data_IF_285813399344
#
_entry.id   IF_285813399344
#
_cell.length_a   1.000
_cell.length_b   1.000
_cell.length_c   1.000
_cell.angle_alpha   90.00
_cell.angle_beta   90.00
_cell.angle_gamma   90.00
#
_symmetry.space_group_name_H-M   'P 1'
#
loop_
_entity.id
_entity.type
_entity.pdbx_description
1 polymer ?
#
# COMPACT_ATOMS: atom_id res chain seq x y z
N UNK A 1 13.03 -1.27 -19.41
CA UNK A 1 12.45 0.17 -19.66
C UNK A 1 11.71 0.86 -18.34
N UNK A 2 12.38 1.48 -17.90
CA UNK A 2 11.62 2.16 -16.52
C UNK A 2 10.62 3.41 -16.76
N UNK A 3 9.81 3.06 -16.37
CA UNK A 3 8.73 3.95 -15.91
C UNK A 3 9.33 5.61 -15.45
N UNK A 4 9.14 6.75 -16.08
CA UNK A 4 9.44 7.58 -15.78
C UNK A 4 9.38 8.01 -13.86
N UNK A 5 10.58 8.50 -13.50
CA UNK A 5 10.45 8.60 -11.97
C UNK A 5 9.55 9.39 -11.73
N UNK A 6 9.04 10.36 -12.53
CA UNK A 6 8.51 11.28 -12.01
C UNK A 6 6.97 10.67 -11.43
N UNK A 7 6.60 10.14 -12.91
CA UNK A 7 5.54 9.70 -13.00
C UNK A 7 5.29 8.69 -11.73
N UNK A 8 6.17 7.86 -11.45
CA UNK A 8 5.87 6.64 -10.42
C UNK A 8 6.15 7.52 -8.64
N UNK A 9 6.38 8.91 -8.82
CA UNK A 9 5.97 9.72 -7.72
C UNK A 9 4.56 10.23 -7.65
N UNK A 10 4.34 10.16 -8.26
CA UNK A 10 2.89 11.61 -8.51
C UNK A 10 2.17 10.28 -8.45
N UNK A 11 1.57 9.12 -9.08
CA UNK A 11 1.41 7.92 -8.75
C UNK A 11 1.19 7.51 -7.05
N UNK A 12 2.02 7.93 -6.69
CA UNK A 12 2.02 7.60 -4.97
C UNK A 12 1.70 8.19 -3.86
N UNK A 13 2.08 9.49 -4.52
CA UNK A 13 1.38 10.85 -4.21
C UNK A 13 -0.47 11.05 -4.06
N UNK A 14 -0.83 10.72 -5.69
CA UNK A 14 -2.36 10.31 -5.69
C UNK A 14 -2.70 8.98 -5.06
N UNK A 15 -2.39 8.00 -5.20
CA UNK A 15 -2.37 6.94 -4.33
C UNK A 15 -2.25 7.04 -2.72
N UNK A 16 -2.08 7.70 -2.05
CA UNK A 16 -2.07 8.33 -0.42
C UNK A 16 -3.10 9.10 -0.45
N UNK A 17 -3.32 9.95 -0.96
CA UNK A 17 -4.38 10.87 -1.46
C UNK A 17 -5.98 10.09 -0.79
N UNK A 18 -6.06 9.44 -1.87
CA UNK A 18 -7.17 8.34 -2.46
C UNK A 18 -7.37 7.45 -1.35
N UNK A 19 -6.60 7.15 -0.85
CA UNK A 19 -6.54 5.72 0.10
C UNK A 19 -6.86 6.61 1.90
N UNK A 20 -6.14 7.84 2.04
CA UNK A 20 -6.44 8.54 3.21
C UNK A 20 -7.94 9.31 3.32
N UNK A 21 -8.83 9.91 1.77
CA UNK A 21 -9.79 9.94 1.54
C UNK A 21 -11.06 9.11 1.74
N UNK A 22 -10.61 7.65 1.62
CA UNK A 22 -11.29 6.72 1.51
C UNK A 22 -11.43 6.11 3.30
N UNK A 23 -10.65 6.35 3.84
CA UNK A 23 -10.31 6.14 5.36
C UNK A 23 -11.24 6.60 5.96
N UNK A 24 -10.97 8.14 5.53
CA UNK A 24 -12.03 9.44 6.44
C UNK A 24 -13.42 9.04 6.04
N UNK A 25 -13.49 9.06 4.65
CA UNK A 25 -15.25 8.84 4.12
C UNK A 25 -15.71 6.95 5.40
N UNK A 26 -15.24 6.39 5.08
CA UNK A 26 -15.69 4.84 5.65
C UNK A 26 -15.41 5.20 7.45
N UNK A 27 -14.44 6.03 7.89
CA UNK A 27 -14.90 6.11 9.16
C UNK A 27 -15.90 7.45 10.03
N UNK A 28 -15.90 7.73 8.60
CA UNK A 28 -17.46 8.88 8.84
C UNK A 28 -18.61 8.22 8.76
N UNK A 29 -18.88 7.30 8.02
CA UNK A 29 -19.87 6.15 7.26
C UNK A 29 -20.15 5.72 8.79
N UNK A 30 -19.70 4.72 8.87
CA UNK A 30 -19.45 4.03 10.44
C UNK A 30 -19.60 5.09 11.56
N UNK A 31 -18.89 5.62 11.71
CA UNK A 31 -18.76 6.64 13.28
C UNK A 31 -20.11 7.47 13.10
N UNK A 32 -20.48 8.27 12.70
CA UNK A 32 -21.17 9.75 12.23
C UNK A 32 -20.79 10.56 12.46
N UNK A 33 -19.52 10.47 13.10
CA UNK A 33 -18.73 11.59 13.19
C UNK A 33 -17.50 11.95 12.76
N UNK A 34 -17.57 13.31 12.04
CA UNK A 34 -16.32 14.09 11.13
C UNK A 34 -15.29 14.49 11.87
N UNK A 35 -15.49 14.81 13.54
CA UNK A 35 -14.41 14.61 14.26
C UNK A 35 -13.40 13.23 14.75
N UNK A 36 -14.11 11.98 14.94
CA UNK A 36 -13.44 10.83 14.99
C UNK A 36 -13.23 10.29 13.62
N UNK A 37 -13.57 10.53 12.29
CA UNK A 37 -13.13 10.65 11.25
C UNK A 37 -11.97 10.60 10.84
N UNK A 38 -11.53 11.74 10.95
CA UNK A 38 -10.59 13.14 10.55
C UNK A 38 -9.34 12.50 11.43
N UNK A 39 -9.75 12.24 12.77
CA UNK A 39 -8.66 11.50 13.53
C UNK A 39 -8.10 10.09 13.02
N UNK A 40 -9.18 9.28 13.51
CA UNK A 40 -8.78 8.07 12.07
C UNK A 40 -8.26 7.97 11.18
N UNK A 41 -8.26 8.78 10.29
CA UNK A 41 -7.69 9.34 8.98
C UNK A 41 -5.91 9.83 9.35
N UNK A 42 -5.90 10.84 10.01
CA UNK A 42 -4.77 11.45 10.51
C UNK A 42 -4.00 10.25 11.24
N UNK A 43 -4.31 9.55 12.36
CA UNK A 43 -3.60 8.60 13.06
C UNK A 43 -3.40 7.40 12.04
N UNK A 44 -4.09 6.97 11.29
CA UNK A 44 -3.77 5.75 10.24
C UNK A 44 -2.48 6.57 9.41
N UNK A 45 -2.33 7.66 9.48
CA UNK A 45 -1.40 8.57 8.01
C UNK A 45 0.49 7.92 8.62
N UNK A 46 0.30 8.86 10.00
CA UNK A 46 1.24 8.57 10.49
C UNK A 46 1.95 6.90 11.10
N UNK A 47 0.53 6.04 11.82
CA UNK A 47 1.19 4.51 11.94
C UNK A 47 1.72 3.92 10.86
N UNK A 48 1.34 4.26 9.74
CA UNK A 48 1.56 3.25 8.62
C UNK A 48 2.53 3.65 7.77
N UNK A 49 2.78 4.64 8.36
CA UNK A 49 4.60 4.87 7.53
C UNK A 49 5.30 4.68 9.08
N UNK A 50 4.94 4.52 10.33
CA UNK A 50 5.71 3.78 11.12
C UNK A 50 5.89 2.31 11.04
N UNK A 51 4.71 1.77 11.02
CA UNK A 51 4.82 0.35 10.84
C UNK A 51 5.29 -0.13 9.23
N UNK A 52 5.25 0.63 8.31
CA UNK A 52 5.66 -0.10 7.17
C UNK A 52 7.22 0.01 7.30
N UNK A 53 7.78 1.24 8.16
CA UNK A 53 9.22 1.15 8.19
C UNK A 53 9.71 -0.44 9.23
N UNK A 54 9.10 -0.22 10.26
CA UNK A 54 9.37 -1.38 11.20
C UNK A 54 9.06 -2.70 10.50
N UNK A 55 7.82 -3.38 9.86
CA UNK A 55 7.96 -4.38 8.98
C UNK A 55 9.22 -4.71 7.65
N UNK A 56 9.28 -3.42 7.36
CA UNK A 56 10.58 -3.92 6.41
C UNK A 56 11.78 -3.93 7.47
N UNK A 57 12.28 -3.50 8.38
CA UNK A 57 13.43 -3.94 9.26
C UNK A 57 12.96 -5.16 9.75
N UNK A 58 11.98 -5.55 10.01
CA UNK A 58 11.68 -6.87 10.92
C UNK A 58 11.92 -7.91 9.64
N UNK A 59 11.60 -7.32 8.49
CA UNK A 59 11.93 -8.40 7.45
C UNK A 59 13.23 -8.71 6.93
N UNK A 60 14.52 -7.57 6.80
CA UNK A 60 15.44 -7.59 6.75
C UNK A 60 16.30 -8.64 7.87
N UNK A 61 15.66 -8.75 9.13
CA UNK A 61 16.42 -9.71 10.04
C UNK A 61 15.89 -11.42 9.61
N UNK A 62 15.08 -11.19 9.06
CA UNK A 62 14.37 -12.55 9.01
C UNK A 62 14.82 -12.61 7.01
N UNK A 63 15.80 -13.77 7.22
CA UNK A 63 16.92 -14.16 5.98
C UNK A 63 16.05 -15.02 5.32
N UNK A 64 14.94 -14.90 5.30
CA UNK A 64 13.92 -15.97 4.70
C UNK A 64 13.73 -15.34 2.90
N UNK A 65 14.65 -16.15 2.21
CA UNK A 65 14.50 -16.06 0.49
C UNK A 65 15.18 -15.18 0.26
N UNK A 66 16.21 -14.74 0.92
CA UNK A 66 17.60 -13.76 0.25
C UNK A 66 18.59 -14.08 -0.05
N UNK A 67 18.22 -15.68 -0.95
CA UNK A 67 19.07 -16.44 -1.91
C UNK A 67 19.09 -15.45 -2.98
N UNK A 68 20.18 -14.88 -3.60
CA UNK A 68 20.09 -13.95 -4.32
C UNK A 68 20.91 -15.09 -5.94
N UNK A 69 20.40 -15.72 -6.64
CA UNK A 69 20.79 -15.97 -7.40
C UNK A 69 21.40 -15.09 -8.71
N UNK A 70 23.06 -14.85 -8.63
CA UNK A 70 23.84 -14.26 -9.45
C UNK A 70 23.82 -15.33 -10.47
N UNK A 71 23.10 -14.57 -11.83
CA UNK A 71 24.09 -15.03 -12.49
C UNK A 71 24.90 -14.22 -13.48
N UNK A 72 26.09 -14.57 -13.73
CA UNK A 72 26.51 -13.86 -14.70
C UNK A 72 26.41 -14.27 -15.91
N UNK A 73 26.38 -13.31 -16.59
CA UNK A 73 26.36 -13.08 -18.20
C UNK A 73 27.72 -12.82 -18.58
N UNK A 74 27.89 -13.13 -19.52
CA UNK A 74 29.47 -12.30 -20.21
C UNK A 74 29.66 -11.00 -20.52
N UNK A 75 28.48 -10.47 -20.60
CA UNK A 75 28.41 -9.30 -20.57
C UNK A 75 28.44 -8.13 -19.22
N UNK A 76 28.95 -8.70 -18.15
CA UNK A 76 28.93 -8.16 -17.12
C UNK A 76 28.15 -7.75 -16.49
N UNK A 77 26.45 -7.67 -16.97
CA UNK A 77 25.37 -7.63 -16.42
C UNK A 77 25.26 -8.05 -15.17
N UNK A 78 25.30 -7.33 -14.22
CA UNK A 78 24.90 -8.37 -12.03
C UNK A 78 23.07 -8.29 -12.84
N UNK A 79 22.45 -9.41 -12.60
CA UNK A 79 21.07 -9.16 -12.39
C UNK A 79 20.87 -10.14 -11.06
N UNK A 80 19.87 -9.30 -10.28
CA UNK A 80 19.32 -9.73 -8.72
C UNK A 80 18.19 -10.12 -9.20
N UNK A 81 17.66 -11.41 -9.28
CA UNK A 81 16.21 -12.12 -8.81
C UNK A 81 15.82 -12.81 -7.99
N UNK A 82 15.03 -11.52 -7.10
CA UNK A 82 14.53 -12.55 -5.40
C UNK A 82 13.51 -13.46 -6.29
N UNK A 83 13.06 -14.55 -5.24
CA UNK A 83 12.31 -15.44 -5.75
C UNK A 83 10.63 -14.65 -5.48
N UNK A 84 10.12 -14.95 -6.76
CA UNK A 84 8.67 -14.07 -6.45
C UNK A 84 7.95 -14.29 -5.57
N UNK A 85 8.21 -15.90 -5.02
CA UNK A 85 7.14 -16.06 -3.38
C UNK A 85 7.41 -14.67 -2.37
N UNK A 86 8.24 -14.30 -2.25
CA UNK A 86 9.01 -13.29 -1.22
C UNK A 86 8.41 -11.99 -1.27
N UNK A 87 7.99 -11.22 -2.34
CA UNK A 87 6.98 -10.19 -2.48
C UNK A 87 5.70 -10.55 -2.29
N UNK A 88 5.04 -11.64 -2.88
CA UNK A 88 4.09 -12.41 -2.48
C UNK A 88 3.70 -12.23 -0.55
N UNK A 89 4.80 -13.16 0.11
CA UNK A 89 4.34 -13.16 1.84
C UNK A 89 4.35 -11.64 2.02
N UNK A 90 5.91 -11.11 1.53
CA UNK A 90 6.03 -9.59 2.05
C UNK A 90 4.43 -8.73 1.85
N UNK A 91 3.33 -9.04 0.68
CA UNK A 91 2.40 -8.00 0.37
C UNK A 91 1.47 -8.98 1.51
N UNK A 92 1.02 -10.13 1.85
CA UNK A 92 0.48 -11.06 2.73
C UNK A 92 0.63 -10.30 3.95
N UNK A 93 1.55 -10.04 4.16
CA UNK A 93 1.68 -9.58 5.34
C UNK A 93 1.67 -8.42 5.77
N UNK A 94 1.71 -7.41 5.21
CA UNK A 94 1.99 -6.08 5.02
C UNK A 94 0.20 -5.65 5.38
N UNK A 95 -0.57 -6.55 4.33
CA UNK A 95 -2.36 -6.47 4.33
C UNK A 95 -2.43 -6.48 5.93
N UNK A 96 -2.03 -7.76 6.01
CA UNK A 96 -2.64 -8.25 7.74
C UNK A 96 -2.56 -6.98 8.87
N UNK A 97 -1.15 -6.39 8.90
CA UNK A 97 -0.51 -5.60 9.63
C UNK A 97 -1.47 -4.46 9.27
N UNK A 98 -1.66 -4.03 8.28
CA UNK A 98 -2.53 -2.60 7.74
C UNK A 98 -3.87 -2.55 8.11
N UNK A 99 -4.44 -4.16 8.54
CA UNK A 99 -5.88 -4.12 8.73
C UNK A 99 -5.94 -3.75 10.27
N UNK A 100 -4.61 -5.10 10.46
CA UNK A 100 -4.95 -4.92 12.38
C UNK A 100 -5.13 -3.52 12.61
N UNK A 101 -4.01 -2.53 12.14
CA UNK A 101 -3.79 -1.25 12.68
C UNK A 101 -4.99 -0.37 12.43
N UNK A 102 -5.84 -0.37 11.30
CA UNK A 102 -6.99 0.58 10.91
C UNK A 102 -7.99 0.02 12.12
N UNK A 103 -8.19 -1.13 12.35
CA UNK A 103 -9.45 -2.05 13.52
C UNK A 103 -8.38 -1.25 15.02
N UNK A 104 -7.88 -1.23 15.28
CA UNK A 104 -7.12 -0.75 16.27
C UNK A 104 -7.58 0.39 16.71
N UNK A 105 -7.21 1.35 15.72
CA UNK A 105 -7.25 2.83 15.91
C UNK A 105 -8.60 3.40 15.75
N UNK A 106 -9.71 2.02 14.86
CA UNK A 106 -10.94 2.80 14.85
C UNK A 106 -11.71 2.56 16.38
N UNK A 107 -10.95 1.23 16.47
CA UNK A 107 -11.45 1.33 18.38
C UNK A 107 -11.14 1.76 19.42
N UNK A 108 -9.86 2.43 19.45
CA UNK A 108 -8.96 3.51 20.58
C UNK A 108 -9.93 4.68 20.36
N UNK A 109 -10.08 5.52 18.52
CA UNK A 109 -11.20 6.53 18.69
C UNK A 109 -12.63 6.47 19.14
N UNK A 110 -13.68 4.96 18.37
CA UNK A 110 -15.14 5.03 18.77
C UNK A 110 -15.41 4.27 19.96
N UNK A 111 -14.34 3.27 20.82
CA UNK A 111 -14.28 2.32 21.72
C UNK A 111 -15.74 1.27 21.50
N UNK A 112 -16.06 1.62 20.30
CA UNK A 112 -17.04 0.56 19.39
C UNK A 112 -16.45 -0.73 18.76
N UNK A 113 -16.33 -2.13 19.04
CA UNK A 113 -15.98 -3.08 18.81
C UNK A 113 -16.26 -3.55 17.32
N UNK A 114 -17.62 -3.41 16.95
CA UNK A 114 -18.66 -3.57 15.87
C UNK A 114 -18.34 -2.27 14.63
N UNK A 115 -18.07 -1.01 15.20
CA UNK A 115 -17.97 -0.49 14.11
C UNK A 115 -16.20 -0.55 13.31
N UNK A 116 -15.06 -0.69 14.28
CA UNK A 116 -14.08 -0.80 13.97
C UNK A 116 -13.76 -1.69 13.10
N UNK A 117 -14.61 -3.49 13.21
CA UNK A 117 -14.08 -4.05 12.56
C UNK A 117 -14.68 -4.22 11.45
N UNK A 118 -16.20 -2.86 10.88
CA UNK A 118 -17.03 -3.08 9.94
C UNK A 118 -15.62 -1.81 9.18
N UNK A 119 -15.55 -0.93 9.84
CA UNK A 119 -14.09 -0.23 8.84
C UNK A 119 -13.27 -0.94 8.33
N UNK A 120 -12.78 -1.24 9.66
CA UNK A 120 -11.02 -2.48 8.66
C UNK A 120 -11.81 -3.25 7.86
N UNK A 121 -12.51 -4.62 8.48
CA UNK A 121 -13.33 -4.82 6.62
C UNK A 121 -13.62 -4.77 5.90
N UNK A 122 -14.53 -3.49 5.64
CA UNK A 122 -14.45 -2.51 4.43
C UNK A 122 -13.78 -2.23 3.57
N UNK A 123 -12.70 -1.36 4.57
CA UNK A 123 -11.65 -1.05 3.52
C UNK A 123 -10.13 -1.91 2.74
N UNK A 124 -10.60 -3.45 3.34
CA UNK A 124 -9.99 -3.87 2.28
C UNK A 124 -10.07 -4.28 1.40
N UNK A 125 -11.77 -4.18 0.91
CA UNK A 125 -12.66 -4.34 -0.06
C UNK A 125 -12.40 -3.12 -0.84
N UNK A 126 -12.83 -1.87 -0.61
CA UNK A 126 -12.68 -0.28 -1.18
C UNK A 126 -11.50 -0.06 -1.59
N UNK A 127 -10.17 -0.58 -1.01
CA UNK A 127 -8.86 -0.25 -1.39
C UNK A 127 -8.66 -1.08 -2.29
N UNK A 128 -8.61 -1.93 -2.75
CA UNK A 128 -8.73 -2.74 -3.63
C UNK A 128 -9.32 -2.57 -4.81
N UNK A 129 -10.80 -1.93 -4.85
CA UNK A 129 -11.53 -1.44 -6.06
C UNK A 129 -10.70 -0.43 -5.92
N UNK A 130 -10.57 0.51 -5.57
CA UNK A 130 -9.81 1.49 -6.00
C UNK A 130 -8.59 1.83 -6.29
N UNK A 131 -7.58 0.85 -6.21
CA UNK A 131 -6.47 0.67 -6.31
C UNK A 131 -6.45 0.52 -7.80
N UNK A 132 -7.63 -0.67 -8.06
CA UNK A 132 -7.82 -0.92 -9.58
C UNK A 132 -8.57 -0.10 -10.70
N UNK A 133 -9.13 0.95 -9.78
CA UNK A 133 -9.86 2.01 -10.76
C UNK A 133 -8.94 3.26 -11.20
N UNK A 134 -7.62 3.50 -9.81
CA UNK A 134 -6.55 4.27 -10.02
C UNK A 134 -5.62 4.20 -11.15
N UNK A 135 -5.40 2.54 -11.05
CA UNK A 135 -4.61 2.46 -11.86
C UNK A 135 -5.07 2.23 -13.44
N UNK A 136 -6.54 2.05 -13.68
CA UNK A 136 -7.32 1.92 -14.89
C UNK A 136 -7.07 3.48 -15.10
N UNK A 137 -7.50 4.26 -14.71
CA UNK A 137 -7.00 5.44 -14.92
C UNK A 137 -6.00 6.29 -15.32
N UNK A 138 -5.04 5.71 -14.18
CA UNK A 138 -3.58 5.90 -14.85
C UNK A 138 -3.09 5.29 -16.22
N UNK A 139 -3.28 4.28 -16.44
CA UNK A 139 -3.39 3.95 -17.74
C UNK A 139 -3.81 5.03 -19.49
N UNK A 140 -5.34 5.47 -18.63
CA UNK A 140 -5.07 6.20 -19.86
C UNK A 140 -4.62 7.71 -19.90
N UNK A 141 -3.77 8.02 -19.04
CA UNK A 141 -3.32 8.98 -18.89
C UNK A 141 -1.26 8.87 -19.80
N UNK A 142 -1.37 9.45 -20.63
CA UNK A 142 -0.05 9.17 -21.86
C UNK A 142 1.11 9.72 -21.56
N UNK A 143 0.90 10.53 -20.50
CA UNK A 143 2.27 11.47 -19.57
C UNK A 143 3.08 10.46 -18.93
N UNK A 144 4.29 10.12 -19.55
CA UNK A 144 5.47 9.61 -18.62
C UNK A 144 5.70 8.17 -19.01
N UNK A 145 4.71 7.77 -20.02
CA UNK A 145 4.82 6.03 -19.82
C UNK A 145 6.64 5.50 -21.28
N UNK A 146 6.85 4.83 -21.04
CA UNK A 146 7.53 4.32 -21.95
C UNK A 146 6.49 4.11 -23.54
N UNK A 147 7.69 5.14 -24.32
CA UNK A 147 7.20 5.51 -25.83
C UNK A 147 8.16 3.51 -26.59
N UNK A 148 6.69 2.68 -26.42
CA UNK A 148 6.85 1.67 -27.77
C UNK A 148 7.23 2.22 -29.21
N UNK A 149 8.66 1.89 -29.43
CA UNK A 149 8.67 2.44 -30.91
C UNK A 149 8.42 1.20 -31.16
N UNK A 150 7.18 0.66 -31.96
CA UNK A 150 6.97 -0.92 -32.68
C UNK A 150 7.59 -0.44 -33.76
N UNK A 151 8.77 -1.70 -34.31
CA UNK A 151 9.78 -1.92 -35.54
C UNK A 151 9.15 -2.41 -36.32
#
# INVERSE_FOLDING_TARGET
MKESHVRSVVKGITWRMIGTADTIFLSWLFTESIEAALKIGFIELFTKILLFYLHERIWIKFHIGQHINVYVNDNSNIHYKDKHWRSLVKGISWRFFGTVDTIIISLLVTHQYSKAFAIGFTEVFTKVGLYYLHERVWMKIKWGKPIYVVS
#
